data_IF_614198236181
#
_entry.id   IF_614198236181
#
_cell.length_a   1.000
_cell.length_b   1.000
_cell.length_c   1.000
_cell.angle_alpha   90.00
_cell.angle_beta   90.00
_cell.angle_gamma   90.00
#
_symmetry.space_group_name_H-M   'P 1'
#
loop_
_entity.id
_entity.type
_entity.pdbx_description
1 polymer ?
#
# COMPACT_ATOMS: atom_id res chain seq x y z
N UNK A 1 9.01 -6.21 51.22
CA UNK A 1 9.28 -6.25 49.90
C UNK A 1 9.07 -5.40 48.58
N UNK A 2 9.91 -4.39 47.58
CA UNK A 2 9.59 -3.88 47.03
C UNK A 2 8.13 -3.95 45.88
N UNK A 3 7.20 -3.03 46.15
CA UNK A 3 5.99 -3.16 45.42
C UNK A 3 6.48 -2.87 43.88
N UNK A 4 6.08 -3.34 42.87
CA UNK A 4 6.53 -3.70 41.62
C UNK A 4 5.93 -3.06 40.66
N UNK A 5 5.37 -1.55 40.85
CA UNK A 5 4.64 -0.91 39.85
C UNK A 5 4.90 -1.44 38.02
N UNK A 6 4.38 -2.22 37.94
CA UNK A 6 4.33 -2.88 36.86
C UNK A 6 3.22 -1.82 35.67
N UNK A 7 3.75 -0.69 35.04
CA UNK A 7 3.34 0.31 34.15
C UNK A 7 3.14 -0.38 32.84
N UNK A 8 1.55 -0.96 32.84
CA UNK A 8 0.79 -1.56 31.69
C UNK A 8 0.75 -0.29 30.27
N UNK A 9 1.98 -0.58 30.02
CA UNK A 9 2.40 -0.16 28.45
C UNK A 9 0.73 -0.50 27.45
N UNK A 10 -0.01 0.54 27.29
CA UNK A 10 -1.21 0.43 26.67
C UNK A 10 -1.21 -0.61 25.83
N UNK A 11 -1.31 -1.45 24.67
CA UNK A 11 -1.41 -2.42 23.23
C UNK A 11 -1.43 -0.68 22.24
N UNK A 12 -0.76 -0.31 22.23
CA UNK A 12 0.20 0.11 20.86
C UNK A 12 -0.23 -0.38 19.56
N UNK A 13 -0.43 -0.09 18.15
CA UNK A 13 -0.25 -0.52 16.78
C UNK A 13 1.09 0.44 16.32
N UNK A 14 1.90 0.27 15.12
CA UNK A 14 2.76 1.17 14.87
C UNK A 14 1.78 1.43 13.37
N UNK A 15 1.83 2.81 12.72
CA UNK A 15 0.56 2.85 11.66
C UNK A 15 1.94 2.21 10.32
N UNK A 16 1.47 1.45 9.76
CA UNK A 16 2.04 0.46 8.31
C UNK A 16 3.04 1.52 7.52
N UNK A 17 2.59 2.88 7.71
CA UNK A 17 3.34 4.01 6.68
C UNK A 17 4.11 4.61 7.18
N UNK A 18 4.04 5.43 8.56
CA UNK A 18 5.22 5.77 9.37
C UNK A 18 5.33 5.91 10.62
N UNK A 19 4.66 4.60 10.86
CA UNK A 19 5.86 3.53 11.84
C UNK A 19 5.29 4.52 13.46
N UNK A 20 4.38 5.31 13.53
CA UNK A 20 4.01 6.07 14.47
C UNK A 20 3.37 5.43 15.60
N UNK A 21 3.42 5.64 16.71
CA UNK A 21 2.76 4.75 17.65
C UNK A 21 1.46 5.24 17.45
N UNK A 22 0.04 4.63 17.71
CA UNK A 22 -1.25 4.71 18.09
C UNK A 22 -2.07 4.19 18.74
N UNK A 23 -2.99 4.07 19.49
CA UNK A 23 -3.87 3.69 20.29
C UNK A 23 -5.55 3.98 19.50
N UNK A 24 -6.06 2.43 18.73
CA UNK A 24 -6.89 2.44 18.63
C UNK A 24 -7.32 1.11 17.48
N UNK A 25 -8.36 1.43 16.68
CA UNK A 25 -8.63 0.26 15.74
C UNK A 25 -7.87 0.60 14.04
N UNK A 26 -7.35 -0.47 13.41
CA UNK A 26 -7.13 -0.09 12.35
C UNK A 26 -5.56 -0.63 11.98
N UNK A 27 -4.86 0.48 10.77
CA UNK A 27 -3.50 -0.35 10.51
C UNK A 27 -2.49 1.10 9.90
N UNK A 28 -3.53 2.43 10.24
CA UNK A 28 -3.16 3.97 10.19
C UNK A 28 -3.43 4.42 11.00
N UNK A 29 -2.52 5.30 11.13
CA UNK A 29 -2.67 6.67 12.73
C UNK A 29 -3.58 7.74 11.99
N UNK A 30 -3.78 8.34 10.81
CA UNK A 30 -5.26 8.58 10.20
C UNK A 30 -5.27 8.46 9.14
N UNK A 31 -6.42 8.98 8.84
CA UNK A 31 -7.04 8.72 6.75
C UNK A 31 -6.11 9.27 5.89
N UNK A 32 -5.02 10.27 6.62
CA UNK A 32 -3.60 10.40 5.29
C UNK A 32 -2.95 9.80 5.51
N UNK A 33 -2.76 8.68 6.15
CA UNK A 33 -1.79 8.02 6.16
C UNK A 33 -2.17 6.93 5.36
N UNK A 34 -3.83 6.37 5.04
CA UNK A 34 -4.12 5.66 4.54
C UNK A 34 -4.52 5.76 2.84
N UNK A 35 -4.90 6.98 2.85
CA UNK A 35 -5.18 7.69 1.84
C UNK A 35 -3.43 7.63 0.39
N UNK A 36 -2.32 8.14 1.33
CA UNK A 36 -1.63 8.29 0.91
C UNK A 36 -0.98 6.72 0.05
N UNK A 37 -1.35 5.52 0.98
CA UNK A 37 -0.53 4.39 0.77
C UNK A 37 -1.92 3.59 -0.44
N UNK A 38 -3.07 3.77 -0.14
CA UNK A 38 -3.72 3.84 -1.21
C UNK A 38 -3.26 4.35 -2.48
N UNK A 39 -2.67 6.10 -2.57
CA UNK A 39 -2.50 6.28 -3.64
C UNK A 39 -0.80 5.88 -4.31
N UNK A 40 -0.16 5.39 -3.55
CA UNK A 40 1.16 4.69 -3.85
C UNK A 40 0.75 3.77 -4.72
N UNK A 41 -0.46 2.84 -4.34
CA UNK A 41 -0.51 1.54 -4.81
C UNK A 41 -1.16 1.65 -5.38
N UNK A 42 -2.36 2.79 -6.19
CA UNK A 42 -2.87 2.74 -7.40
C UNK A 42 -1.66 3.23 -8.44
N UNK A 43 -0.77 4.03 -7.93
CA UNK A 43 0.52 4.42 -8.72
C UNK A 43 0.83 3.49 -9.56
N UNK A 44 1.39 2.39 -8.58
CA UNK A 44 1.76 1.20 -9.35
C UNK A 44 1.13 0.29 -10.27
N UNK A 45 0.16 0.76 -9.57
CA UNK A 45 -1.56 -0.14 -10.43
C UNK A 45 -1.36 0.13 -12.03
N UNK A 46 -1.46 1.64 -12.38
CA UNK A 46 -1.69 2.35 -13.01
C UNK A 46 -0.20 2.29 -14.03
N UNK A 47 1.07 1.57 -13.52
CA UNK A 47 2.27 1.73 -14.65
C UNK A 47 2.08 0.50 -14.54
N UNK A 48 1.70 -0.80 -14.20
CA UNK A 48 1.48 -1.96 -14.71
C UNK A 48 0.62 -2.16 -15.61
N UNK A 49 -1.01 -1.38 -15.75
CA UNK A 49 -1.72 -1.50 -16.24
C UNK A 49 -1.66 -0.80 -17.98
N UNK A 50 -0.65 0.32 -17.64
CA UNK A 50 0.14 1.09 -19.07
C UNK A 50 1.23 0.31 -19.46
N UNK A 51 1.93 -0.99 -18.87
CA UNK A 51 2.86 -1.62 -19.44
C UNK A 51 2.08 -2.59 -20.17
N UNK A 52 1.43 -3.39 -19.61
CA UNK A 52 0.30 -4.37 -19.95
C UNK A 52 -0.52 -3.82 -21.50
N UNK A 53 -0.82 -2.73 -21.53
CA UNK A 53 -1.87 -2.07 -22.58
C UNK A 53 -0.96 -2.07 -23.84
N UNK A 54 0.64 -0.95 -23.82
CA UNK A 54 1.54 -1.28 -24.81
C UNK A 54 2.04 -2.59 -25.23
N UNK A 55 1.84 -3.52 -24.34
CA UNK A 55 2.57 -5.00 -24.45
C UNK A 55 1.14 -5.61 -25.66
N UNK A 56 0.02 -5.05 -25.04
CA UNK A 56 -1.26 -5.65 -26.40
C UNK A 56 -1.19 -5.15 -27.46
N UNK A 57 -0.90 -3.65 -27.41
CA UNK A 57 -1.20 -3.11 -28.79
C UNK A 57 0.54 -3.76 -29.38
N UNK A 58 1.60 -4.11 -29.23
CA UNK A 58 2.29 -4.39 -29.92
C UNK A 58 1.92 -5.49 -30.07
N UNK A 59 1.49 -6.74 -29.54
CA UNK A 59 0.92 -8.23 -30.18
C UNK A 59 0.00 -7.47 -31.04
N UNK A 60 -1.26 -6.63 -31.10
CA UNK A 60 -2.43 -6.37 -31.86
C UNK A 60 -1.55 -6.32 -33.34
N UNK A 61 -0.47 -5.54 -33.30
CA UNK A 61 0.17 -4.76 -34.61
C UNK A 61 1.08 -5.84 -35.25
N UNK A 62 1.84 -7.08 -34.56
CA UNK A 62 2.21 -7.91 -35.05
C UNK A 62 1.39 -9.29 -35.63
N UNK A 63 0.21 -9.58 -34.75
CA UNK A 63 -0.90 -9.97 -35.47
C UNK A 63 -1.18 -8.96 -37.15
N UNK A 64 -1.81 -8.17 -37.01
CA UNK A 64 -2.28 -7.55 -38.31
C UNK A 64 -1.24 -7.43 -39.16
N UNK A 65 0.16 -7.41 -38.66
CA UNK A 65 0.89 -6.96 -40.17
C UNK A 65 1.50 -8.25 -40.16
N UNK A 66 2.09 -9.60 -39.78
CA UNK A 66 2.19 -11.34 -40.24
C UNK A 66 0.70 -11.78 -40.94
N UNK A 67 -0.50 -10.85 -41.01
CA UNK A 67 -1.52 -11.39 -41.37
C UNK A 67 -2.20 -12.48 -41.20
N UNK A 68 -2.37 -13.02 -40.14
CA UNK A 68 -3.41 -13.62 -39.18
C UNK A 68 -4.63 -12.73 -38.99
#
# INVERSE_FOLDING_TARGET
>A
MADEHTVKIPQHRHCRRCGKAFVGEGFYCSDECKDADGQEAKRKLYRYIAAIAVLWVVVIVAVVVVGL
#
